data_IF_329131333564
#
_entry.id   IF_329131333564
#
_cell.length_a   1.000
_cell.length_b   1.000
_cell.length_c   1.000
_cell.angle_alpha   90.00
_cell.angle_beta   90.00
_cell.angle_gamma   90.00
#
_symmetry.space_group_name_H-M   'P 1'
#
loop_
_entity.id
_entity.type
_entity.pdbx_description
1 polymer ?
#
# COMPACT_ATOMS: atom_id res chain seq x y z
N UNK A 1 18.42 -1.32 20.23
CA UNK A 1 17.12 -2.46 19.89
C UNK A 1 16.06 -1.45 19.90
N UNK A 2 15.24 -1.91 18.72
CA UNK A 2 14.27 -1.22 18.09
C UNK A 2 12.79 0.02 18.76
N UNK A 3 12.86 0.59 17.83
CA UNK A 3 11.80 1.37 18.05
C UNK A 3 11.39 2.39 16.75
N UNK A 4 11.23 1.45 15.20
CA UNK A 4 10.92 2.15 14.00
C UNK A 4 10.10 1.94 14.86
N UNK A 5 8.84 2.90 15.23
CA UNK A 5 7.26 2.62 14.92
C UNK A 5 7.07 2.30 13.36
N UNK A 6 6.04 0.84 13.65
CA UNK A 6 5.49 0.35 12.64
C UNK A 6 4.22 0.77 11.90
N UNK A 7 3.89 1.59 12.60
CA UNK A 7 2.46 2.37 12.08
C UNK A 7 2.31 3.03 10.69
N UNK A 8 2.97 3.49 10.14
CA UNK A 8 2.69 3.61 8.83
C UNK A 8 2.77 2.34 7.26
N UNK A 9 3.23 1.63 7.87
CA UNK A 9 3.20 0.43 7.21
C UNK A 9 2.58 -0.91 7.15
N UNK A 10 1.53 -1.18 6.16
CA UNK A 10 0.71 -2.40 6.84
C UNK A 10 1.18 -3.48 5.68
N UNK A 11 1.55 -4.46 5.80
CA UNK A 11 1.91 -5.94 5.30
C UNK A 11 1.11 -7.07 5.18
N UNK A 12 0.48 -7.39 4.21
CA UNK A 12 -0.63 -8.39 3.81
C UNK A 12 -0.25 -9.10 2.73
N UNK A 13 0.13 -10.52 3.53
CA UNK A 13 0.39 -11.77 2.22
C UNK A 13 -0.81 -12.82 1.75
N UNK A 14 -1.03 -12.83 0.86
CA UNK A 14 -2.11 -13.58 0.04
C UNK A 14 -0.92 -14.40 -1.18
N UNK A 15 -1.78 -16.26 -1.02
CA UNK A 15 -1.53 -17.41 -1.58
C UNK A 15 -2.41 -17.44 -2.81
N UNK A 16 -2.51 -17.17 -3.57
CA UNK A 16 -3.54 -17.06 -4.85
C UNK A 16 -3.06 -18.47 -5.49
N UNK A 17 -4.22 -19.40 -5.62
CA UNK A 17 -4.05 -20.49 -6.88
C UNK A 17 -3.97 -20.07 -8.03
N UNK A 18 -3.46 -19.65 -8.15
CA UNK A 18 -3.39 -18.82 -10.07
C UNK A 18 -1.77 -18.09 -10.31
N UNK A 19 -1.53 -18.67 -11.29
CA UNK A 19 -0.01 -18.84 -12.08
C UNK A 19 0.18 -17.19 -12.22
N UNK A 20 1.65 -16.84 -11.62
CA UNK A 20 2.43 -15.59 -11.74
C UNK A 20 2.21 -14.70 -13.11
N UNK A 21 1.99 -15.18 -14.26
CA UNK A 21 1.29 -14.60 -15.20
C UNK A 21 -0.16 -14.25 -15.35
N UNK A 22 -1.15 -14.70 -14.78
CA UNK A 22 -2.34 -14.11 -14.62
C UNK A 22 -2.90 -13.33 -13.59
N UNK A 23 -1.94 -13.13 -12.37
CA UNK A 23 -1.89 -12.45 -10.99
C UNK A 23 -0.93 -11.01 -12.04
N UNK A 24 0.03 -11.54 -12.20
CA UNK A 24 0.67 -9.70 -12.95
C UNK A 24 -0.58 -9.24 -13.62
N UNK A 25 -0.71 -9.52 -14.73
CA UNK A 25 -1.80 -9.15 -15.54
C UNK A 25 -3.50 -8.68 -14.45
N UNK A 26 -3.62 -9.04 -13.81
CA UNK A 26 -4.62 -8.75 -12.84
C UNK A 26 -4.26 -7.19 -12.29
N UNK A 27 -3.11 -7.00 -11.75
CA UNK A 27 -2.30 -6.06 -11.27
C UNK A 27 -1.86 -5.08 -12.05
N UNK A 28 -1.23 -5.04 -13.66
CA UNK A 28 -0.53 -3.88 -14.05
C UNK A 28 -2.05 -3.84 -15.57
N UNK A 29 -2.68 -4.61 -15.69
CA UNK A 29 -3.58 -3.77 -16.83
C UNK A 29 -4.27 -3.44 -16.24
N UNK A 30 -4.77 -2.38 -16.81
CA UNK A 30 -6.01 -1.36 -16.04
C UNK A 30 -7.30 -1.85 -16.12
N UNK A 31 -7.59 -2.14 -17.44
CA UNK A 31 -9.34 -3.24 -17.14
C UNK A 31 -9.20 -4.07 -16.40
N UNK A 32 -8.23 -4.98 -16.15
CA UNK A 32 -8.39 -5.89 -14.76
C UNK A 32 -8.49 -5.31 -13.86
N UNK A 33 -7.47 -4.75 -13.61
CA UNK A 33 -7.35 -3.65 -12.50
C UNK A 33 -8.44 -3.01 -12.03
N UNK A 34 -9.00 -2.31 -12.93
CA UNK A 34 -10.56 -1.14 -12.01
C UNK A 34 -11.91 -2.48 -11.45
N UNK A 35 -11.46 -3.42 -11.97
CA UNK A 35 -13.21 -4.42 -11.90
C UNK A 35 -12.55 -4.47 -10.15
N UNK A 36 -11.37 -4.38 -9.15
CA UNK A 36 -11.32 -4.85 -7.75
C UNK A 36 -10.63 -3.75 -7.19
N UNK A 37 -9.86 -2.47 -7.80
CA UNK A 37 -9.34 -1.52 -7.43
C UNK A 37 -9.54 -0.48 -8.74
N UNK A 38 -10.72 0.48 -8.06
CA UNK A 38 -11.03 1.42 -8.82
C UNK A 38 -10.15 2.51 -9.65
N UNK A 39 -10.20 2.83 -10.63
CA UNK A 39 -9.10 3.86 -10.44
C UNK A 39 -9.59 5.39 -9.88
N UNK A 40 -10.63 5.47 -9.18
CA UNK A 40 -10.69 6.57 -8.49
C UNK A 40 -10.40 6.44 -6.95
N UNK A 41 -9.80 5.54 -6.61
CA UNK A 41 -9.02 5.29 -5.23
C UNK A 41 -7.12 5.56 -5.94
N UNK A 42 -7.34 5.96 -7.04
CA UNK A 42 -5.62 5.99 -7.32
C UNK A 42 -5.51 7.31 -7.94
N UNK A 43 -4.17 7.73 -6.88
CA UNK A 43 -4.21 9.67 -7.33
C UNK A 43 -3.99 9.31 -8.68
N UNK A 44 -3.11 8.55 -9.43
CA UNK A 44 -2.80 8.43 -11.04
C UNK A 44 -3.50 7.42 -11.09
N UNK A 45 -3.64 6.87 -12.65
CA UNK A 45 -4.18 5.42 -13.44
C UNK A 45 -2.64 4.58 -13.16
N UNK A 46 -1.86 5.65 -13.45
CA UNK A 46 -0.13 4.90 -14.15
C UNK A 46 0.60 4.37 -12.69
N UNK A 47 0.89 3.33 -12.68
CA UNK A 47 1.84 3.33 -11.92
C UNK A 47 3.26 4.13 -11.51
N UNK A 48 3.84 3.89 -10.07
CA UNK A 48 4.92 5.10 -9.78
C UNK A 48 6.05 4.26 -10.08
N UNK A 49 6.06 3.29 -10.05
CA UNK A 49 7.00 2.24 -10.53
C UNK A 49 6.73 0.60 -11.09
N UNK A 50 7.59 0.31 -12.11
CA UNK A 50 6.72 -1.11 -12.41
C UNK A 50 7.51 -1.94 -12.73
N UNK A 51 8.24 -3.65 -11.99
CA UNK A 51 9.32 -4.61 -12.53
C UNK A 51 8.62 -5.28 -13.08
N UNK A 52 8.73 -5.56 -13.75
CA UNK A 52 7.50 -6.77 -14.90
C UNK A 52 7.79 -8.17 -14.01
N UNK A 53 6.65 -9.01 -14.08
CA UNK A 53 6.86 -10.15 -13.44
C UNK A 53 7.48 -9.80 -11.73
N UNK A 54 7.58 -8.60 -11.12
CA UNK A 54 7.81 -8.90 -9.32
C UNK A 54 7.75 -7.84 -9.23
N UNK A 55 7.55 -6.65 -9.25
CA UNK A 55 6.89 -5.57 -8.40
C UNK A 55 6.05 -4.50 -9.12
N UNK A 56 5.15 -3.92 -8.71
CA UNK A 56 4.34 -3.06 -9.29
C UNK A 56 3.90 -1.93 -8.25
N UNK A 57 4.05 -0.32 -8.21
CA UNK A 57 3.36 0.58 -7.16
C UNK A 57 3.04 1.51 -7.62
N UNK A 58 1.77 1.51 -7.02
CA UNK A 58 0.75 2.30 -7.35
C UNK A 58 0.52 3.75 -5.70
N UNK A 59 -0.07 5.01 -6.34
CA UNK A 59 -0.11 6.09 -5.65
C UNK A 59 -1.67 5.99 -5.23
N UNK A 60 -1.88 5.99 -4.20
CA UNK A 60 -3.48 5.64 -3.85
C UNK A 60 -3.79 6.97 -3.37
N UNK A 61 -4.70 7.90 -3.20
CA UNK A 61 -5.39 9.14 -2.67
C UNK A 61 -7.14 8.60 -1.98
N UNK A 62 -7.22 9.35 -0.74
CA UNK A 62 -8.40 9.27 -0.45
C UNK A 62 -9.63 10.27 -1.20
N UNK A 63 -10.57 10.00 -1.11
CA UNK A 63 -11.50 10.41 -1.52
C UNK A 63 -11.95 11.82 -0.07
N UNK A 64 -11.74 11.41 0.77
CA UNK A 64 -12.14 12.69 1.78
C UNK A 64 -11.03 13.39 2.39
N UNK A 65 -11.31 14.60 2.00
CA UNK A 65 -10.56 15.45 2.64
C UNK A 65 -10.04 15.01 4.09
N UNK A 66 -8.55 15.18 4.22
CA UNK A 66 -7.46 15.98 3.69
C UNK A 66 -6.84 15.69 2.37
N UNK A 67 -7.20 14.55 1.58
CA UNK A 67 -7.15 13.74 0.73
C UNK A 67 -5.74 12.95 0.72
N UNK A 68 -5.56 12.35 1.54
CA UNK A 68 -3.60 11.67 1.88
C UNK A 68 -3.54 11.03 0.51
N UNK A 69 -2.18 11.13 0.39
CA UNK A 69 -1.54 9.72 -0.38
C UNK A 69 -0.78 8.79 0.10
N UNK A 70 -1.04 7.74 -0.15
CA UNK A 70 -0.49 6.55 0.29
C UNK A 70 0.24 5.65 -0.88
N UNK A 71 1.27 4.53 -0.76
CA UNK A 71 2.02 4.09 -1.60
C UNK A 71 1.48 2.87 -1.47
N UNK A 72 1.34 2.13 -2.61
CA UNK A 72 0.53 0.40 -2.23
C UNK A 72 1.96 0.09 -3.32
N UNK A 73 2.51 -1.23 -3.27
CA UNK A 73 3.48 -1.94 -3.56
C UNK A 73 2.73 -3.37 -3.55
N UNK A 74 2.45 -4.00 -4.88
CA UNK A 74 2.33 -5.67 -4.62
C UNK A 74 3.30 -5.71 -5.77
N UNK A 75 3.92 -6.96 -4.78
CA UNK A 75 4.92 -7.89 -5.01
C UNK A 75 4.51 -9.57 -5.24
N UNK A 76 5.17 -9.75 -6.46
CA UNK A 76 4.47 -11.03 -6.59
C UNK A 76 5.85 -12.17 -6.77
N UNK A 77 5.69 -13.22 -6.26
CA UNK A 77 6.54 -14.36 -6.65
C UNK A 77 5.89 -15.79 -6.38
N UNK A 78 6.75 -16.60 -7.33
CA UNK A 78 5.77 -17.95 -7.55
C UNK A 78 5.94 -18.53 -6.41
N UNK A 79 5.10 -19.38 -6.51
CA UNK A 79 4.46 -20.30 -5.41
C UNK A 79 5.32 -22.04 -5.31
N UNK A 80 5.14 -22.38 -4.42
CA UNK A 80 6.09 -23.84 -4.40
C UNK A 80 5.13 -24.77 -5.09
N UNK A 81 3.70 -24.54 -5.31
CA UNK A 81 2.96 -25.68 -5.77
C UNK A 81 2.10 -25.24 -7.38
N UNK A 82 2.71 -23.71 -7.70
CA UNK A 82 2.54 -23.01 -8.86
C UNK A 82 1.68 -22.49 -8.90
N UNK A 83 1.00 -21.68 -7.98
CA UNK A 83 0.25 -20.28 -7.30
C UNK A 83 1.57 -19.41 -7.45
N UNK A 84 0.46 -18.45 -6.67
CA UNK A 84 1.41 -17.12 -6.69
C UNK A 84 1.23 -16.24 -5.27
N UNK A 85 2.57 -15.94 -4.77
CA UNK A 85 2.48 -15.69 -3.90
C UNK A 85 2.41 -14.03 -3.83
N UNK A 86 1.41 -13.26 -3.82
CA UNK A 86 0.73 -12.02 -3.83
C UNK A 86 1.54 -11.27 -2.28
N UNK A 87 2.05 -10.33 -2.45
CA UNK A 87 2.69 -9.21 -0.69
C UNK A 87 2.17 -7.94 -1.03
N UNK A 88 1.14 -7.31 -0.59
CA UNK A 88 0.97 -6.19 -0.64
C UNK A 88 1.46 -5.50 0.49
N UNK A 89 2.23 -4.20 0.05
CA UNK A 89 2.54 -3.08 1.01
C UNK A 89 2.00 -2.22 0.88
N UNK A 90 1.41 -1.76 1.77
CA UNK A 90 0.70 -0.31 1.73
C UNK A 90 1.63 0.42 2.89
N UNK A 91 1.55 1.75 2.34
CA UNK A 91 2.42 2.64 3.13
C UNK A 91 1.49 4.10 3.28
N UNK A 92 1.62 4.78 4.57
CA UNK A 92 1.00 5.78 4.22
C UNK A 92 2.04 6.98 3.98
N UNK A 93 1.82 7.60 3.53
CA UNK A 93 2.56 9.06 2.91
C UNK A 93 2.40 10.56 4.09
N UNK A 94 1.90 10.21 5.10
CA UNK A 94 0.81 11.41 5.77
C UNK A 94 2.83 11.85 6.58
N UNK A 95 2.96 13.02 6.38
CA UNK A 95 3.67 14.09 7.48
C UNK A 95 2.77 14.61 8.54
N UNK A 96 1.84 14.42 8.53
CA UNK A 96 0.93 14.38 10.11
C UNK A 96 1.62 13.68 11.27
N UNK A 97 1.31 12.29 10.60
CA UNK A 97 1.61 10.68 11.43
C UNK A 97 3.24 10.56 11.97
N UNK A 98 3.56 11.68 11.09
CA UNK A 98 5.38 11.60 11.50
C UNK A 98 5.10 12.80 12.88
N UNK A 99 4.32 13.60 13.11
CA UNK A 99 4.43 14.53 14.58
C UNK A 99 3.75 13.97 15.44
N UNK A 100 3.40 12.43 15.85
CA UNK A 100 2.67 12.04 16.84
C UNK A 100 4.01 12.09 18.60
N UNK A 101 5.26 13.40 18.40
CA UNK A 101 5.81 13.57 19.67
C UNK A 101 5.88 14.96 19.88
N UNK A 102 5.31 15.58 20.98
CA UNK A 102 5.19 14.65 22.48
C UNK A 102 4.44 15.61 22.97
N UNK A 103 2.59 14.96 23.74
CA UNK A 103 2.02 15.88 24.65
C UNK A 103 1.46 14.98 25.70
N UNK A 104 2.65 14.64 26.22
CA UNK A 104 2.15 14.88 28.07
C UNK A 104 2.93 15.30 29.15
N UNK A 105 3.14 16.79 28.66
CA UNK A 105 2.67 17.81 29.95
C UNK A 105 1.69 18.16 30.25
N UNK A 106 1.59 18.55 31.83
CA UNK A 106 0.95 18.61 32.45
C UNK A 106 -0.03 19.97 32.42
N UNK A 107 -1.11 19.98 31.87
CA UNK A 107 -1.83 21.46 32.03
C UNK A 107 -2.32 21.84 33.48
N UNK A 108 -1.14 22.69 34.17
CA UNK A 108 -1.65 22.98 35.67
C UNK A 108 -2.73 24.17 35.44
N UNK A 109 -3.85 24.04 35.82
CA UNK A 109 -4.77 25.09 36.19
C UNK A 109 -4.45 25.50 37.59
N UNK A 110 -3.80 26.79 37.27
CA UNK A 110 -3.83 27.71 38.78
C UNK A 110 -5.30 28.75 38.66
N UNK A 111 -5.34 28.94 40.04
CA UNK A 111 -7.12 29.59 39.83
C UNK A 111 -6.65 31.50 40.10
#
# INVERSE_FOLDING_TARGET
MSGVDKSNQLVQEYRLDAPLEKVWRAISIAEYREVWLPNAALADGQPVACEPGKSIRYRLRDDAPPYLESDVTFLVKPDEVGGTLLTIVHRINDPHLLAANDEHGPLMLAA
#
